data_IF_342871320557
#
_entry.id   IF_342871320557
#
_cell.length_a   1.000
_cell.length_b   1.000
_cell.length_c   1.000
_cell.angle_alpha   90.00
_cell.angle_beta   90.00
_cell.angle_gamma   90.00
#
_symmetry.space_group_name_H-M   'P 1'
#
loop_
_entity.id
_entity.type
_entity.pdbx_description
1 polymer ?
#
# COMPACT_ATOMS: atom_id res chain seq x y z
N UNK A 1 -63.17 7.45 21.86
CA UNK A 1 -62.29 7.46 20.55
C UNK A 1 -61.23 8.17 21.82
N UNK A 2 -60.27 7.18 21.52
CA UNK A 2 -58.86 7.54 22.06
C UNK A 2 -57.52 6.51 21.25
N UNK A 3 -56.93 7.50 20.59
CA UNK A 3 -56.03 7.31 19.84
C UNK A 3 -55.07 8.80 19.88
N UNK A 4 -53.76 8.90 19.67
CA UNK A 4 -52.65 8.08 20.10
C UNK A 4 -51.38 7.76 20.66
N UNK A 5 -51.19 6.23 20.90
CA UNK A 5 -49.65 6.34 21.09
C UNK A 5 -48.94 6.42 20.54
N UNK A 6 -48.23 7.17 21.80
CA UNK A 6 -46.67 7.76 21.41
C UNK A 6 -45.56 6.72 20.92
N UNK A 7 -45.55 6.45 19.66
CA UNK A 7 -44.45 5.74 19.02
C UNK A 7 -43.25 6.31 19.14
N UNK A 8 -42.64 5.52 20.28
CA UNK A 8 -41.10 6.14 20.87
C UNK A 8 -40.29 5.24 19.61
N UNK A 9 -39.61 6.04 19.12
CA UNK A 9 -38.75 5.64 17.79
C UNK A 9 -37.20 5.34 18.49
N UNK A 10 -36.92 3.86 18.52
CA UNK A 10 -35.62 3.93 19.50
C UNK A 10 -35.08 4.11 18.42
N UNK A 11 -33.67 5.08 18.49
CA UNK A 11 -32.61 5.56 18.01
C UNK A 11 -31.65 4.52 18.35
N UNK A 12 -31.64 3.51 16.95
CA UNK A 12 -30.62 2.23 16.94
C UNK A 12 -29.54 3.09 16.40
N UNK A 13 -28.38 3.18 17.73
CA UNK A 13 -27.36 3.74 17.76
C UNK A 13 -26.45 2.71 16.54
N UNK A 14 -26.36 2.63 15.47
CA UNK A 14 -25.24 2.22 14.92
C UNK A 14 -23.62 2.85 14.70
N UNK A 15 -23.15 2.02 16.01
CA UNK A 15 -21.66 2.07 16.43
C UNK A 15 -21.21 1.43 15.52
N UNK A 16 -21.00 2.51 14.40
CA UNK A 16 -19.67 2.54 13.43
C UNK A 16 -18.45 1.19 13.43
N UNK A 17 -18.49 0.26 12.76
CA UNK A 17 -17.37 -1.15 12.59
C UNK A 17 -17.31 -0.28 11.39
N UNK A 18 -16.51 1.24 11.46
CA UNK A 18 -15.23 1.69 10.35
C UNK A 18 -14.31 0.58 10.67
N UNK A 19 -14.30 -0.26 10.18
CA UNK A 19 -13.08 -0.96 9.64
C UNK A 19 -12.57 -0.55 8.42
N UNK A 20 -11.48 0.59 9.09
CA UNK A 20 -11.02 2.10 7.65
C UNK A 20 -10.37 0.82 7.04
N UNK A 21 -10.76 0.67 5.69
CA UNK A 21 -9.85 0.12 4.37
C UNK A 21 -8.40 1.63 4.44
N UNK A 22 -7.32 1.58 4.45
CA UNK A 22 -6.62 2.47 4.51
C UNK A 22 -6.79 2.84 3.69
N UNK A 23 -6.13 4.23 2.97
CA UNK A 23 -6.45 5.23 1.76
C UNK A 23 -5.61 4.07 0.87
N UNK A 24 -5.53 2.90 0.13
CA UNK A 24 -4.78 2.33 -1.44
C UNK A 24 -4.11 3.60 -2.06
N UNK A 25 -3.78 4.00 -2.53
CA UNK A 25 -2.71 4.61 -2.96
C UNK A 25 -2.48 3.83 -4.54
N UNK A 26 -2.08 2.89 -4.25
CA UNK A 26 -1.54 1.74 -5.75
C UNK A 26 -1.66 0.37 -4.86
N UNK A 27 -1.73 -0.50 -6.24
CA UNK A 27 -1.74 -2.09 -6.18
C UNK A 27 -1.34 -2.56 -7.05
N UNK A 28 -0.76 -3.67 -7.34
CA UNK A 28 -0.18 -4.78 -8.19
C UNK A 28 -0.53 -5.93 -7.31
N UNK A 29 -1.28 -6.98 -7.51
CA UNK A 29 -1.56 -7.80 -6.87
C UNK A 29 -1.61 -8.06 -5.42
N UNK A 30 -0.77 -8.66 -4.47
CA UNK A 30 -0.88 -8.42 -2.87
C UNK A 30 0.21 -7.64 -2.67
N UNK A 31 0.53 -6.79 -3.58
CA UNK A 31 1.74 -5.34 -3.30
C UNK A 31 0.75 -3.82 -3.59
N UNK A 32 0.74 -3.43 -2.22
CA UNK A 32 0.07 -1.96 -2.12
C UNK A 32 1.06 -1.15 -1.44
N UNK A 33 0.75 0.17 -1.56
CA UNK A 33 0.94 1.38 -1.65
C UNK A 33 -0.46 2.36 -0.91
N UNK A 34 -0.06 2.56 0.50
CA UNK A 34 -1.55 2.60 1.31
C UNK A 34 -0.82 3.57 2.18
N UNK A 35 -2.03 4.41 2.33
CA UNK A 35 -1.50 5.73 3.44
C UNK A 35 -2.00 5.45 5.19
N UNK A 36 -0.84 5.18 5.93
CA UNK A 36 -1.25 4.93 7.18
C UNK A 36 -2.35 5.79 8.12
N UNK A 37 -3.63 4.78 8.38
CA UNK A 37 -4.05 5.83 9.27
C UNK A 37 -3.77 6.65 10.41
N UNK A 38 -3.84 7.77 10.55
CA UNK A 38 -3.39 8.89 11.39
C UNK A 38 -1.94 8.96 11.29
N UNK A 39 -0.99 8.45 9.85
CA UNK A 39 0.27 9.04 10.19
C UNK A 39 0.33 9.45 8.68
N UNK A 40 1.54 10.08 8.53
CA UNK A 40 2.06 10.53 7.47
C UNK A 40 2.53 9.70 6.12
N UNK A 41 3.12 8.97 6.76
CA UNK A 41 3.60 7.75 6.34
C UNK A 41 2.79 7.03 5.36
N UNK A 42 3.59 6.21 4.13
CA UNK A 42 3.08 5.70 2.54
C UNK A 42 4.00 4.77 3.09
N UNK A 43 3.48 3.58 2.61
CA UNK A 43 3.88 2.24 3.10
C UNK A 43 3.73 1.16 1.71
N UNK A 44 4.71 0.76 1.23
CA UNK A 44 4.43 -0.29 0.32
C UNK A 44 4.70 -1.44 1.54
N UNK A 45 3.57 -2.45 0.96
CA UNK A 45 3.31 -3.60 1.66
C UNK A 45 2.48 -4.61 1.34
N UNK A 46 3.16 -5.78 1.16
CA UNK A 46 2.71 -7.16 1.19
C UNK A 46 1.12 -7.31 1.82
N UNK A 47 0.19 -7.95 1.64
CA UNK A 47 -0.75 -8.39 2.15
C UNK A 47 -1.49 -9.90 1.66
N UNK A 48 -0.90 -10.45 3.52
CA UNK A 48 -1.63 -11.83 2.91
C UNK A 48 -2.51 -12.07 3.67
N UNK A 49 -4.00 -12.79 3.13
CA UNK A 49 -5.08 -13.06 4.01
C UNK A 49 -5.79 -11.80 4.78
N UNK A 50 -6.06 -12.48 5.99
CA UNK A 50 -6.86 -11.53 6.94
C UNK A 50 -5.84 -10.00 7.53
N UNK A 51 -5.30 -9.74 6.41
CA UNK A 51 -5.14 -7.95 6.79
C UNK A 51 -3.64 -8.08 7.08
N UNK A 52 -2.44 -8.93 7.47
CA UNK A 52 -1.54 -8.74 7.61
C UNK A 52 -0.81 -7.88 6.55
N UNK A 53 0.09 -6.84 7.01
CA UNK A 53 1.02 -6.29 6.47
C UNK A 53 2.19 -6.13 6.37
N UNK A 54 3.31 -6.58 5.61
CA UNK A 54 4.47 -6.59 5.99
C UNK A 54 4.96 -5.20 5.13
N UNK A 55 5.75 -4.60 5.80
CA UNK A 55 6.20 -2.77 4.78
C UNK A 55 7.22 -2.76 5.50
N UNK A 56 8.20 -2.01 5.52
CA UNK A 56 9.60 -1.23 5.87
C UNK A 56 8.67 -0.35 6.65
N UNK A 57 9.75 0.44 7.99
CA UNK A 57 9.38 0.96 9.19
C UNK A 57 9.65 2.47 8.59
N UNK A 58 8.59 3.42 8.67
CA UNK A 58 9.17 4.84 8.52
C UNK A 58 9.46 5.08 7.66
N UNK A 59 9.59 4.82 5.69
CA UNK A 59 9.65 4.95 4.53
C UNK A 59 8.45 5.80 4.19
N UNK A 60 8.30 7.11 3.81
CA UNK A 60 7.47 7.83 2.48
C UNK A 60 7.26 7.27 1.37
N UNK A 61 6.62 6.10 0.67
CA UNK A 61 6.87 5.90 -0.72
C UNK A 61 6.44 6.69 -1.94
N UNK A 62 7.15 7.29 -2.63
CA UNK A 62 7.20 7.97 -3.08
C UNK A 62 6.58 8.20 -4.93
N UNK A 63 7.11 6.91 -5.19
CA UNK A 63 6.78 6.01 -6.52
C UNK A 63 6.62 4.97 -6.29
N UNK A 64 6.01 4.14 -7.14
CA UNK A 64 5.60 2.52 -6.82
C UNK A 64 5.58 2.37 -8.77
N UNK A 65 5.50 1.06 -9.49
CA UNK A 65 5.37 0.18 -9.96
C UNK A 65 5.42 -1.06 -10.18
N UNK A 66 5.30 -1.82 -11.19
CA UNK A 66 5.25 -3.37 -11.12
C UNK A 66 5.53 -4.35 -12.77
N UNK A 67 5.72 -4.98 -12.43
CA UNK A 67 5.44 -6.66 -13.81
C UNK A 67 5.48 -7.69 -13.49
N UNK A 68 5.29 -8.68 -14.17
CA UNK A 68 4.87 -10.32 -13.69
C UNK A 68 5.59 -10.86 -12.64
N UNK A 69 7.02 -10.13 -12.52
CA UNK A 69 8.38 -10.63 -11.86
C UNK A 69 9.05 -10.17 -10.57
N UNK A 70 8.92 -8.38 -11.24
CA UNK A 70 9.03 -7.37 -9.88
C UNK A 70 7.89 -6.66 -9.43
N UNK A 71 7.73 -5.98 -8.90
CA UNK A 71 7.85 -4.42 -7.81
C UNK A 71 9.03 -3.52 -7.50
N UNK A 72 8.61 -2.16 -8.17
CA UNK A 72 10.05 -1.57 -7.38
C UNK A 72 9.18 -0.11 -6.96
N UNK A 73 9.86 0.18 -5.86
CA UNK A 73 9.05 1.56 -5.47
C UNK A 73 10.18 2.40 -4.96
N UNK A 74 10.18 3.57 -4.52
CA UNK A 74 10.77 5.07 -4.44
C UNK A 74 10.98 5.48 -3.35
N UNK A 75 11.65 5.12 -2.01
CA UNK A 75 11.35 5.91 -0.87
C UNK A 75 12.45 7.67 -0.25
N UNK A 76 11.77 8.51 -0.09
CA UNK A 76 11.77 9.77 0.43
C UNK A 76 13.04 10.40 -1.32
N UNK A 77 12.23 9.95 -2.38
CA UNK A 77 12.70 10.28 -3.62
C UNK A 77 14.00 10.00 -3.77
N UNK A 78 14.79 9.05 -3.37
CA UNK A 78 16.30 9.13 -3.55
C UNK A 78 16.39 7.29 -3.42
N UNK A 79 15.81 7.06 -2.41
CA UNK A 79 15.96 5.33 -2.35
C UNK A 79 15.14 4.61 -3.00
N UNK A 80 16.21 3.58 -3.60
CA UNK A 80 15.00 2.88 -5.00
C UNK A 80 15.05 1.40 -4.51
N UNK A 81 14.20 0.63 -4.81
CA UNK A 81 14.32 -0.28 -4.08
C UNK A 81 13.47 -1.35 -5.15
N UNK A 82 13.55 -2.75 -5.26
CA UNK A 82 12.74 -3.63 -5.93
C UNK A 82 12.34 -4.81 -5.41
N UNK A 83 11.34 -5.42 -5.21
CA UNK A 83 11.00 -6.79 -5.15
C UNK A 83 10.84 -7.75 -5.97
N UNK A 84 11.97 -8.77 -5.91
CA UNK A 84 11.36 -10.52 -6.98
C UNK A 84 10.44 -11.21 -6.05
N UNK A 85 9.36 -11.55 -7.56
CA UNK A 85 8.30 -12.10 -6.50
C UNK A 85 8.45 -13.49 -6.82
N UNK A 86 7.82 -14.39 -5.57
CA UNK A 86 8.05 -15.18 -5.13
C UNK A 86 6.58 -16.02 -5.68
N UNK A 87 6.39 -17.13 -6.31
CA UNK A 87 5.26 -17.81 -6.61
C UNK A 87 4.38 -18.19 -5.24
N UNK A 88 5.16 -18.72 -3.90
CA UNK A 88 4.38 -18.90 -2.85
C UNK A 88 4.36 -17.90 -1.69
N UNK A 89 4.50 -16.68 -1.43
CA UNK A 89 4.17 -15.47 -0.91
C UNK A 89 5.05 -14.28 -1.20
N UNK A 90 5.19 -13.29 -0.44
CA UNK A 90 6.18 -12.28 -0.16
C UNK A 90 7.53 -12.86 -1.16
N UNK A 91 7.68 -11.37 -1.69
CA UNK A 91 8.90 -11.42 -2.53
C UNK A 91 9.93 -11.33 -1.75
N UNK A 92 11.59 -11.71 -2.56
CA UNK A 92 12.76 -10.67 -1.68
C UNK A 92 12.97 -9.39 -1.91
N UNK A 93 12.50 -8.08 -1.05
CA UNK A 93 13.23 -6.74 -1.33
C UNK A 93 14.36 -6.53 -1.28
N UNK A 94 14.74 -5.95 -1.89
CA UNK A 94 16.18 -5.69 -2.70
C UNK A 94 16.63 -4.17 -2.38
N UNK A 95 17.42 -3.69 -1.59
CA UNK A 95 18.03 -2.17 -1.60
C UNK A 95 18.07 -1.74 -0.33
N UNK A 96 18.37 -0.17 0.08
CA UNK A 96 18.28 0.79 -0.83
C UNK A 96 19.19 1.27 -1.68
N UNK A 97 19.18 0.92 -2.91
CA UNK A 97 19.81 1.50 -4.36
C UNK A 97 19.83 3.26 -4.30
N UNK A 98 20.72 3.74 -4.46
CA UNK A 98 20.50 5.40 -5.50
C UNK A 98 20.33 5.33 -7.00
N UNK A 99 20.27 6.45 -6.95
CA UNK A 99 19.29 6.66 -8.71
C UNK A 99 20.16 5.83 -9.77
N UNK A 100 21.71 6.02 -9.59
CA UNK A 100 22.68 5.92 -10.76
C UNK A 100 22.79 3.96 -10.33
N UNK A 101 22.76 3.63 -9.38
CA UNK A 101 23.07 2.23 -9.07
C UNK A 101 21.61 1.57 -9.23
N UNK A 102 20.38 2.14 -9.45
CA UNK A 102 19.22 1.62 -9.63
C UNK A 102 19.29 1.35 -11.20
N UNK A 103 19.45 2.83 -12.13
CA UNK A 103 19.27 2.26 -13.17
C UNK A 103 20.36 2.14 -13.90
N UNK A 104 21.01 1.17 -13.07
CA UNK A 104 22.00 0.23 -14.00
C UNK A 104 21.11 -1.06 -13.58
N UNK A 105 20.92 -1.35 -12.63
CA UNK A 105 19.95 -2.97 -12.08
C UNK A 105 18.48 -3.07 -12.41
N UNK A 106 18.17 -1.57 -13.15
CA UNK A 106 16.70 -1.29 -13.64
C UNK A 106 17.06 -2.35 -15.21
N UNK A 107 18.13 -2.14 -16.09
CA UNK A 107 18.68 -2.53 -17.01
C UNK A 107 18.77 -4.13 -17.31
N UNK A 108 19.99 -4.39 -16.61
CA UNK A 108 20.52 -5.64 -16.13
C UNK A 108 19.31 -6.86 -15.86
N UNK A 109 18.23 -6.26 -15.17
CA UNK A 109 16.93 -7.22 -14.83
C UNK A 109 15.94 -7.22 -15.34
N UNK A 110 15.83 -6.04 -15.87
CA UNK A 110 14.78 -5.43 -16.97
C UNK A 110 13.64 -4.97 -15.67
N UNK A 111 13.73 -4.21 -15.03
CA UNK A 111 13.04 -3.85 -13.80
C UNK A 111 11.61 -2.97 -15.13
N UNK A 112 10.42 -2.96 -13.89
CA UNK A 112 9.38 -1.95 -14.60
C UNK A 112 9.97 -0.65 -14.62
N UNK A 113 9.04 0.40 -15.23
CA UNK A 113 9.17 1.94 -14.70
C UNK A 113 8.51 1.95 -13.60
N UNK A 114 8.29 3.04 -12.99
CA UNK A 114 7.14 3.55 -11.97
C UNK A 114 6.36 3.98 -13.26
N UNK A 115 5.02 3.50 -12.25
CA UNK A 115 3.73 3.68 -13.14
C UNK A 115 2.93 4.48 -12.37
N UNK A 116 3.04 4.71 -10.78
CA UNK A 116 2.68 5.71 -10.14
C UNK A 116 3.85 6.46 -9.49
N UNK A 117 2.89 7.82 -8.90
CA UNK A 117 3.94 8.35 -8.28
C UNK A 117 2.71 9.54 -7.64
N UNK A 118 3.43 9.71 -6.37
CA UNK A 118 2.81 10.71 -4.88
C UNK A 118 2.27 11.92 -5.68
N UNK A 119 1.64 12.43 -6.16
CA UNK A 119 0.94 13.91 -6.34
C UNK A 119 1.51 14.64 -5.28
N UNK A 120 2.81 15.87 -5.84
CA UNK A 120 2.98 16.50 -4.72
C UNK A 120 2.11 17.51 -4.54
#
# INVERSE_FOLDING_TARGET
MRIPSRAVILAGIFALSGCGNPDKLWEDGNYRVYKRPNSREIIMGYHFGDGGVLGLSEPTVTAAGANARHVVFQVNTSSNYYIVREAAGEGTTLGPFDDKEFENIRRQHSLPPFDWHLRQ
#
